data_IF_743793242513
#
_entry.id   IF_743793242513
#
_cell.length_a   1.000
_cell.length_b   1.000
_cell.length_c   1.000
_cell.angle_alpha   90.00
_cell.angle_beta   90.00
_cell.angle_gamma   90.00
#
_symmetry.space_group_name_H-M   'P 1'
#
loop_
_entity.id
_entity.type
_entity.pdbx_description
1 polymer ?
#
# COMPACT_ATOMS: atom_id res chain seq x y z
N UNK A 1 -14.28 -14.28 -9.61
CA UNK A 1 -13.42 -13.44 -9.41
C UNK A 1 -12.70 -14.19 -8.38
N UNK A 2 -11.77 -14.81 -7.74
CA UNK A 2 -11.23 -15.60 -6.87
C UNK A 2 -10.45 -14.39 -6.05
N UNK A 3 -11.33 -14.22 -4.39
CA UNK A 3 -10.35 -13.31 -3.74
C UNK A 3 -8.59 -13.01 -4.13
N UNK A 4 -8.71 -12.09 -4.56
CA UNK A 4 -7.11 -11.90 -4.45
C UNK A 4 -6.41 -11.48 -3.14
N UNK A 5 -5.62 -13.14 -2.99
CA UNK A 5 -4.97 -13.20 -1.97
C UNK A 5 -3.94 -12.28 -1.36
N UNK A 6 -4.18 -11.88 -0.48
CA UNK A 6 -2.75 -10.33 0.19
C UNK A 6 -1.27 -10.79 -0.20
N UNK A 7 -1.32 -11.69 -0.37
CA UNK A 7 0.36 -12.66 -0.51
C UNK A 7 0.64 -12.66 -2.11
N UNK A 8 -0.44 -12.21 -2.46
CA UNK A 8 0.03 -12.75 -4.01
C UNK A 8 0.80 -11.98 -5.18
N UNK A 9 2.09 -12.67 -5.67
CA UNK A 9 2.37 -11.61 -6.47
C UNK A 9 1.12 -11.35 -8.27
N UNK A 10 1.38 -9.94 -8.27
CA UNK A 10 0.44 -9.33 -9.14
C UNK A 10 0.85 -8.56 -10.58
N UNK A 11 0.50 -8.80 -11.65
CA UNK A 11 0.71 -7.65 -12.61
C UNK A 11 0.41 -6.27 -11.78
N UNK A 12 0.65 -5.04 -12.63
CA UNK A 12 -0.18 -3.82 -12.10
C UNK A 12 -0.81 -3.96 -13.08
N UNK A 13 -0.93 -4.42 -13.80
CA UNK A 13 -1.80 -3.86 -15.03
C UNK A 13 -3.82 -4.69 -14.37
N UNK A 14 -3.16 -6.03 -14.08
CA UNK A 14 -4.25 -7.01 -13.62
C UNK A 14 -4.89 -6.15 -12.35
N UNK A 15 -3.84 -5.71 -11.68
CA UNK A 15 -4.09 -4.65 -10.03
C UNK A 15 -5.11 -3.63 -10.37
N UNK A 16 -4.71 -2.64 -11.51
CA UNK A 16 -5.18 -1.56 -12.02
C UNK A 16 -6.64 -1.70 -12.63
N UNK A 17 -7.05 -2.82 -13.35
CA UNK A 17 -8.23 -4.04 -13.89
C UNK A 17 -9.19 -4.07 -12.55
N UNK A 18 -8.56 -4.31 -11.99
CA UNK A 18 -9.31 -5.10 -10.49
C UNK A 18 -9.78 -3.98 -9.50
N UNK A 19 -8.89 -2.93 -9.77
CA UNK A 19 -9.38 -1.02 -8.55
C UNK A 19 -10.01 -0.32 -9.43
N UNK A 20 -9.85 -0.22 -10.56
CA UNK A 20 -10.47 0.65 -11.67
C UNK A 20 -12.12 0.09 -11.60
N UNK A 21 -12.79 -1.63 -11.22
CA UNK A 21 -14.50 -1.62 -11.10
C UNK A 21 -14.41 -1.21 -10.11
N UNK A 22 -13.84 -0.81 -8.17
CA UNK A 22 -14.44 -1.18 -7.05
C UNK A 22 -14.98 0.59 -7.14
N UNK A 23 -16.35 0.99 -6.58
CA UNK A 23 -16.97 2.09 -5.92
C UNK A 23 -16.98 1.95 -4.30
N UNK A 24 -17.18 3.02 -3.80
CA UNK A 24 -17.17 3.22 -2.50
C UNK A 24 -17.68 4.05 -1.80
N UNK A 25 -18.24 4.32 -0.95
CA UNK A 25 -18.39 5.34 0.02
C UNK A 25 -17.82 5.90 0.71
N UNK A 26 -17.34 4.90 1.30
CA UNK A 26 -16.44 4.70 3.19
C UNK A 26 -15.05 3.95 2.75
N UNK A 27 -14.20 4.33 3.19
CA UNK A 27 -12.68 2.95 3.32
C UNK A 27 -13.24 1.67 3.17
N UNK A 28 -14.04 2.07 4.48
CA UNK A 28 -14.92 0.17 4.64
C UNK A 28 -15.23 -0.96 3.20
N UNK A 29 -15.81 0.10 2.45
CA UNK A 29 -16.10 -0.15 1.28
C UNK A 29 -15.00 -0.96 0.33
N UNK A 30 -14.05 -0.36 0.59
CA UNK A 30 -12.50 -0.92 0.06
C UNK A 30 -11.77 -2.19 0.48
N UNK A 31 -11.40 -2.79 -0.85
CA UNK A 31 -10.46 -4.18 0.10
C UNK A 31 -9.51 -3.30 0.53
N UNK A 32 -8.52 -4.02 1.03
CA UNK A 32 -6.64 -3.78 1.09
C UNK A 32 -6.32 -2.67 1.75
N UNK A 33 -6.99 -1.88 2.84
CA UNK A 33 -6.91 -1.46 3.67
C UNK A 33 -6.71 0.44 2.45
N UNK A 34 -7.14 -0.02 1.26
CA UNK A 34 -7.47 1.09 0.35
C UNK A 34 -8.12 2.16 1.30
N UNK A 35 -7.94 3.33 0.14
CA UNK A 35 -8.44 4.70 0.69
C UNK A 35 -9.83 4.83 0.06
N UNK A 36 -10.97 5.32 0.57
CA UNK A 36 -11.65 5.97 -0.59
C UNK A 36 -11.98 6.70 -0.87
N UNK A 37 -11.58 7.33 -2.20
CA UNK A 37 -11.47 9.00 -2.63
C UNK A 37 -12.39 8.97 -3.98
N UNK A 38 -13.34 9.88 -4.07
CA UNK A 38 -14.30 10.73 -5.22
C UNK A 38 -14.96 8.65 -5.70
N UNK A 39 -15.46 8.47 -4.86
CA UNK A 39 -16.39 7.08 -4.93
C UNK A 39 -15.08 6.03 -6.13
N UNK A 40 -14.14 6.01 -5.44
CA UNK A 40 -13.15 4.92 -5.80
C UNK A 40 -11.77 4.75 -4.62
N UNK A 41 -11.73 3.28 -4.78
CA UNK A 41 -10.79 2.62 -4.09
C UNK A 41 -9.36 2.76 -4.60
N UNK A 42 -8.60 3.39 -3.80
CA UNK A 42 -7.12 3.69 -4.45
C UNK A 42 -6.33 3.19 -3.24
N UNK A 43 -5.54 2.77 -4.01
CA UNK A 43 -4.64 1.86 -2.88
C UNK A 43 -2.85 2.19 -3.66
N UNK A 44 -1.69 1.64 -3.58
CA UNK A 44 -0.43 1.63 -3.72
C UNK A 44 0.09 0.12 -3.73
N UNK A 45 0.41 -0.05 -4.77
CA UNK A 45 1.49 -1.30 -5.66
C UNK A 45 2.56 -0.87 -5.72
N UNK A 46 3.19 -1.83 -5.00
CA UNK A 46 4.91 -1.89 -4.76
C UNK A 46 5.30 -3.17 -5.82
N UNK A 47 5.96 -2.64 -6.52
CA UNK A 47 6.78 -3.20 -7.53
C UNK A 47 8.26 -3.57 -7.82
N UNK A 48 8.93 -4.64 -8.10
CA UNK A 48 10.12 -5.30 -8.17
C UNK A 48 10.15 -3.50 -9.33
N UNK A 49 11.46 -3.06 -8.85
CA UNK A 49 12.16 -2.28 -9.64
C UNK A 49 12.43 -2.42 -11.07
N UNK A 50 11.74 -1.44 -12.13
CA UNK A 50 11.48 -1.64 -13.43
C UNK A 50 10.90 -2.68 -13.84
N UNK A 51 10.18 -3.22 -13.09
CA UNK A 51 9.42 -4.61 -13.35
C UNK A 51 8.29 -3.96 -13.06
N UNK A 52 7.05 -4.42 -13.68
CA UNK A 52 5.62 -4.10 -13.16
C UNK A 52 4.82 -5.32 -13.60
N UNK A 53 5.20 -6.56 -13.96
CA UNK A 53 5.38 -7.60 -13.91
C UNK A 53 5.36 -8.44 -12.37
N UNK A 54 5.77 -8.06 -11.78
CA UNK A 54 6.09 -8.33 -10.00
C UNK A 54 5.70 -7.38 -9.14
N UNK A 55 4.38 -7.62 -8.71
CA UNK A 55 4.00 -6.26 -7.72
C UNK A 55 3.17 -6.60 -6.42
N UNK A 56 3.08 -6.25 -5.65
CA UNK A 56 2.15 -6.72 -4.04
C UNK A 56 2.21 -5.48 -3.81
N UNK A 57 0.80 -5.78 -2.79
CA UNK A 57 0.08 -5.15 -2.11
C UNK A 57 0.81 -4.18 -0.91
N UNK A 58 1.83 -4.65 -0.71
CA UNK A 58 2.63 -4.25 0.80
C UNK A 58 4.00 -4.49 0.45
N UNK A 59 4.46 -3.43 1.49
CA UNK A 59 6.00 -3.72 1.30
C UNK A 59 6.75 -4.78 2.50
N UNK A 60 6.09 -4.95 3.37
CA UNK A 60 6.54 -5.59 4.37
C UNK A 60 5.38 -6.41 4.86
N UNK A 61 6.08 -7.62 5.18
CA UNK A 61 4.85 -8.92 6.13
C UNK A 61 5.45 -9.63 7.33
N UNK A 62 4.68 -9.90 7.96
CA UNK A 62 5.02 -10.68 9.16
C UNK A 62 4.47 -11.73 8.98
N UNK A 63 4.49 -13.16 8.95
CA UNK A 63 4.07 -14.33 9.20
C UNK A 63 3.15 -14.54 7.94
N UNK A 64 3.72 -13.71 6.84
CA UNK A 64 2.54 -13.29 5.82
C UNK A 64 1.14 -12.71 6.41
N UNK A 65 1.26 -12.12 6.79
CA UNK A 65 0.44 -10.87 7.35
C UNK A 65 0.85 -9.44 6.97
N UNK A 66 -0.19 -8.21 7.20
CA UNK A 66 0.66 -6.84 6.83
C UNK A 66 1.26 -6.46 8.09
N UNK A 67 2.36 -5.39 8.25
CA UNK A 67 3.39 -5.39 9.46
C UNK A 67 3.53 -3.77 9.33
N UNK A 68 3.63 -3.19 10.36
CA UNK A 68 3.78 -1.50 10.33
C UNK A 68 5.39 -1.15 11.06
N UNK A 69 5.78 -2.54 11.56
CA UNK A 69 7.38 -1.96 12.58
C UNK A 69 8.48 -1.41 11.85
N UNK A 70 8.57 -0.51 12.40
CA UNK A 70 10.11 -0.19 11.74
C UNK A 70 11.75 -0.76 11.71
N UNK A 71 10.97 -2.07 12.08
CA UNK A 71 11.82 -3.24 11.64
C UNK A 71 11.15 -4.69 11.44
N UNK A 72 11.67 -5.32 10.24
CA UNK A 72 12.56 -6.99 10.05
C UNK A 72 10.60 -7.45 10.25
N UNK A 73 10.10 -7.57 8.83
CA UNK A 73 10.16 -7.99 7.14
C UNK A 73 10.85 -9.61 7.35
N UNK A 74 10.22 -10.34 6.56
CA UNK A 74 9.31 -10.52 5.70
C UNK A 74 8.98 -12.16 4.97
N UNK A 75 7.32 -12.67 5.00
CA UNK A 75 7.10 -14.01 4.84
C UNK A 75 5.87 -14.35 4.42
N UNK A 76 5.53 -13.61 3.25
CA UNK A 76 6.44 -13.21 2.41
C UNK A 76 5.37 -12.24 0.72
N UNK A 77 6.41 -11.46 0.10
CA UNK A 77 5.37 -10.94 -0.85
C UNK A 77 6.58 -10.70 -2.04
N UNK A 78 6.42 -11.39 -3.01
CA UNK A 78 7.20 -12.73 -2.51
C UNK A 78 9.05 -12.48 -2.07
N UNK A 79 9.09 -12.52 -0.48
CA UNK A 79 10.39 -11.90 0.34
C UNK A 79 11.00 -10.68 -0.66
N UNK A 80 10.16 -9.77 -0.43
CA UNK A 80 10.40 -8.55 -1.04
C UNK A 80 10.23 -8.76 -2.10
N UNK A 81 10.18 -9.41 -3.12
CA UNK A 81 10.06 -8.60 -4.77
C UNK A 81 11.72 -8.87 -5.38
N UNK A 82 12.09 -10.00 -4.71
CA UNK A 82 13.33 -10.95 -5.08
C UNK A 82 14.72 -9.81 -5.26
N UNK A 83 15.05 -9.41 -3.69
CA UNK A 83 15.99 -10.38 -3.54
C UNK A 83 16.47 -10.84 -2.23
N UNK A 84 16.54 -11.73 -1.11
CA UNK A 84 16.47 -12.06 -0.22
C UNK A 84 15.78 -11.22 1.24
N UNK A 85 15.18 -11.82 2.26
CA UNK A 85 14.64 -11.16 3.14
C UNK A 85 15.73 -11.38 4.25
N UNK A 86 16.81 -10.06 4.40
CA UNK A 86 18.10 -10.38 4.95
C UNK A 86 17.99 -10.19 6.23
N UNK A 87 18.42 -11.33 7.10
CA UNK A 87 18.60 -11.60 8.74
C UNK A 87 19.25 -10.58 9.30
N UNK A 88 18.80 -10.21 10.06
CA UNK A 88 19.23 -9.57 11.02
C UNK A 88 19.43 -10.73 12.21
N UNK A 89 20.25 -11.02 12.65
CA UNK A 89 20.69 -12.32 14.08
C UNK A 89 19.64 -12.25 15.25
N UNK A 90 18.51 -12.85 14.84
CA UNK A 90 17.65 -13.07 16.18
C UNK A 90 15.82 -12.71 15.49
N UNK A 91 15.62 -13.17 14.52
CA UNK A 91 13.98 -13.31 14.30
C UNK A 91 13.48 -13.13 13.74
N UNK A 92 14.04 -12.25 12.62
CA UNK A 92 13.24 -11.63 11.08
C UNK A 92 14.34 -11.18 10.38
N UNK A 93 13.52 -11.16 8.49
CA UNK A 93 14.42 -11.15 7.53
C UNK A 93 14.45 -9.26 7.81
N UNK A 94 15.19 -9.12 6.51
CA UNK A 94 14.86 -7.22 6.16
C UNK A 94 14.34 -7.28 4.55
N UNK A 95 13.68 -5.91 3.72
CA UNK A 95 13.37 -5.53 2.70
C UNK A 95 13.48 -4.36 2.38
N UNK A 96 14.85 -4.12 1.86
CA UNK A 96 15.39 -2.97 1.23
C UNK A 96 14.30 -2.62 0.19
N UNK A 97 13.85 -1.16 0.37
CA UNK A 97 12.75 -0.41 0.03
C UNK A 97 13.61 0.61 -1.72
N UNK A 98 15.30 0.01 -1.52
CA UNK A 98 16.01 0.95 -2.70
C UNK A 98 15.86 -0.09 -4.34
N UNK A 99 14.85 -0.97 -4.00
CA UNK A 99 14.49 -2.39 -4.90
C UNK A 99 12.84 -1.77 -5.55
N UNK A 100 12.36 -1.36 -5.56
CA UNK A 100 11.15 -1.26 -5.44
C UNK A 100 10.44 0.01 -5.83
N UNK A 101 9.36 0.36 -6.97
CA UNK A 101 8.67 1.40 -7.40
C UNK A 101 7.51 0.85 -6.98
N UNK A 102 6.97 2.28 -6.39
CA UNK A 102 5.62 2.63 -5.97
C UNK A 102 4.67 3.17 -6.74
N UNK A 103 3.25 2.42 -7.38
CA UNK A 103 2.63 2.41 -8.37
C UNK A 103 1.07 2.72 -7.93
N UNK A 104 0.70 4.16 -7.97
CA UNK A 104 -0.65 4.30 -7.51
C UNK A 104 -2.18 3.33 -8.24
N UNK A 105 -3.04 2.94 -7.52
CA UNK A 105 -3.83 2.59 -8.49
C UNK A 105 -4.92 3.30 -9.61
N UNK A 106 -4.77 4.63 -9.12
CA UNK A 106 -5.40 5.74 -9.48
C UNK A 106 -5.21 7.14 -9.01
N UNK A 107 -5.26 8.51 -9.86
CA UNK A 107 -4.88 9.39 -9.54
C UNK A 107 -6.68 9.92 -8.79
N UNK A 108 -6.26 10.90 -8.24
CA UNK A 108 -7.37 11.71 -7.83
C UNK A 108 -7.16 13.22 -8.28
N UNK A 109 -8.37 13.75 -8.86
CA UNK A 109 -8.38 15.15 -9.67
C UNK A 109 -8.11 16.03 -8.10
N UNK A 110 -7.72 17.37 -7.91
CA UNK A 110 -7.59 18.43 -7.07
C UNK A 110 -9.25 18.62 -6.33
N UNK A 111 -10.01 18.46 -6.76
CA UNK A 111 -11.10 18.60 -6.25
C UNK A 111 -11.69 17.56 -5.67
N UNK A 112 -11.25 15.80 -6.11
CA UNK A 112 -11.60 14.86 -5.48
C UNK A 112 -10.57 14.99 -3.94
N UNK A 113 -9.23 15.67 -3.73
CA UNK A 113 -8.60 15.80 -2.90
C UNK A 113 -8.99 16.92 -1.81
N UNK A 114 -9.61 18.01 -2.08
CA UNK A 114 -9.80 18.58 -1.43
C UNK A 114 -11.20 18.57 -0.50
N UNK A 115 -12.13 17.42 -1.30
CA UNK A 115 -12.99 17.32 -0.63
C UNK A 115 -13.19 16.24 0.28
N UNK A 116 -11.78 14.99 0.32
CA UNK A 116 -11.28 14.19 0.93
C UNK A 116 -10.98 14.95 2.70
N UNK A 117 -9.98 15.89 2.35
CA UNK A 117 -8.90 16.52 3.15
C UNK A 117 -9.90 16.88 4.24
N UNK A 118 -10.75 17.48 3.55
CA UNK A 118 -12.10 18.77 4.19
C UNK A 118 -12.60 17.82 5.35
N UNK A 119 -13.01 16.47 4.80
CA UNK A 119 -13.90 15.73 6.13
C UNK A 119 -12.66 14.49 6.50
N UNK A 120 -11.85 15.03 6.54
CA UNK A 120 -10.60 14.24 7.97
C UNK A 120 -11.29 14.91 8.96
N UNK A 121 -11.73 15.89 9.48
CA UNK A 121 -11.87 16.74 10.64
C UNK A 121 -10.32 17.07 11.34
N UNK A 122 -9.04 16.96 10.76
CA UNK A 122 -8.09 17.08 11.25
C UNK A 122 -7.37 18.57 11.62
N UNK A 123 -7.43 18.62 13.08
CA UNK A 123 -7.02 19.36 13.59
C UNK A 123 -5.59 19.80 13.30
N UNK A 124 -4.97 20.57 12.42
CA UNK A 124 -3.92 20.80 12.20
C UNK A 124 -3.15 22.15 12.75
N UNK A 125 -2.65 21.69 14.32
CA UNK A 125 -1.85 22.99 14.75
C UNK A 125 -0.62 22.50 14.09
N UNK A 126 0.01 23.99 13.95
CA UNK A 126 1.24 24.46 13.04
C UNK A 126 2.35 24.08 13.85
N UNK A 127 2.20 23.52 14.83
CA UNK A 127 3.23 23.25 15.91
C UNK A 127 3.58 21.68 16.35
N UNK A 128 2.49 21.02 15.82
CA UNK A 128 2.28 19.89 16.13
C UNK A 128 2.30 18.57 14.97
N UNK A 129 3.12 17.62 15.18
CA UNK A 129 2.99 16.78 14.20
C UNK A 129 1.76 16.13 14.12
N UNK A 130 1.13 15.76 12.73
CA UNK A 130 -0.21 15.36 12.41
C UNK A 130 -0.29 14.48 13.28
N UNK A 131 -1.72 13.62 13.67
CA UNK A 131 -1.28 12.26 14.20
C UNK A 131 -1.16 11.32 13.35
N UNK A 132 -0.68 10.27 13.25
CA UNK A 132 -0.55 9.20 12.44
C UNK A 132 0.99 9.07 11.24
N UNK A 133 1.63 10.27 11.80
CA UNK A 133 2.96 9.93 10.91
C UNK A 133 2.70 10.96 9.66
N UNK A 134 1.80 11.56 9.51
CA UNK A 134 1.24 12.34 7.83
C UNK A 134 2.30 13.42 8.06
N UNK A 135 2.84 13.92 7.08
CA UNK A 135 3.48 14.93 7.09
C UNK A 135 2.46 16.49 6.26
N UNK A 136 2.43 17.41 7.39
CA UNK A 136 1.28 18.68 7.06
C UNK A 136 2.51 19.61 5.73
#
# INVERSE_FOLDING_TARGET
MNSTDYYSILTYDESIKYFENLKCNSDSDCPERSTCIGNKCITTFYCKKNDKSTCAFFTNLCDGKPCYRTGHECNKNEECLNNECHSLVTGGGYCPQINIDEYPTSFFSYENAETYYKNLNIECSATEECPNHSFC
#
